data_IF_738866282078
#
_entry.id   IF_738866282078
#
_cell.length_a   1.000
_cell.length_b   1.000
_cell.length_c   1.000
_cell.angle_alpha   90.00
_cell.angle_beta   90.00
_cell.angle_gamma   90.00
#
_symmetry.space_group_name_H-M   'P 1'
#
loop_
_entity.id
_entity.type
_entity.pdbx_description
1 polymer ?
#
# COMPACT_ATOMS: atom_id res chain seq x y z
N UNK A 1 6.92 -1.30 -15.88
CA UNK A 1 7.21 -2.31 -14.31
C UNK A 1 7.23 -3.30 -14.41
N UNK A 2 6.93 -4.40 -15.55
CA UNK A 2 7.66 -5.61 -15.45
C UNK A 2 8.92 -5.69 -16.05
N UNK A 3 10.23 -6.06 -15.29
CA UNK A 3 11.49 -6.43 -15.54
C UNK A 3 11.35 -7.67 -15.93
N UNK A 4 12.46 -8.90 -16.71
CA UNK A 4 12.79 -10.16 -16.79
C UNK A 4 12.81 -11.03 -15.47
N UNK A 5 13.19 -10.43 -14.46
CA UNK A 5 13.68 -11.10 -13.45
C UNK A 5 12.81 -9.92 -12.27
N UNK A 6 13.01 -11.20 -11.23
CA UNK A 6 12.21 -10.77 -9.66
C UNK A 6 12.85 -9.53 -9.39
N UNK A 7 12.30 -8.70 -8.93
CA UNK A 7 12.67 -7.82 -8.41
C UNK A 7 12.61 -8.01 -6.80
N UNK A 8 12.99 -6.88 -6.02
CA UNK A 8 13.60 -6.71 -4.99
C UNK A 8 12.80 -5.43 -3.94
N UNK A 9 13.12 -5.42 -2.49
CA UNK A 9 12.62 -4.43 -1.69
C UNK A 9 13.48 -3.95 -1.10
N UNK A 10 14.01 -2.32 -1.35
CA UNK A 10 15.28 -1.85 -0.96
C UNK A 10 14.52 -0.87 0.18
N UNK A 11 15.97 -0.31 1.17
CA UNK A 11 15.75 0.37 2.26
C UNK A 11 17.38 1.08 1.44
N UNK A 12 16.85 2.57 2.14
CA UNK A 12 18.71 3.69 2.09
C UNK A 12 18.65 4.37 3.04
N UNK A 13 19.27 4.51 3.64
CA UNK A 13 19.73 6.07 4.92
C UNK A 13 21.47 6.15 3.58
N UNK A 14 20.97 8.12 4.21
CA UNK A 14 22.04 8.69 3.70
C UNK A 14 23.57 8.10 4.49
N UNK A 15 23.43 7.47 5.66
CA UNK A 15 24.68 7.12 6.44
C UNK A 15 25.49 5.96 5.31
N UNK A 16 24.00 4.54 5.50
CA UNK A 16 24.54 3.57 5.45
C UNK A 16 24.55 3.12 3.72
N UNK A 17 23.38 3.83 3.27
CA UNK A 17 23.44 3.83 1.94
C UNK A 17 22.71 2.66 1.28
N UNK A 18 22.07 1.80 0.45
CA UNK A 18 21.37 0.50 -0.12
C UNK A 18 21.22 -0.59 0.91
N UNK A 19 20.41 -0.54 1.26
CA UNK A 19 20.32 -1.92 1.79
C UNK A 19 19.32 -3.19 0.93
N UNK A 20 19.18 -4.60 0.66
CA UNK A 20 18.12 -5.29 0.91
C UNK A 20 17.51 -5.34 1.14
N UNK A 21 15.92 -5.59 1.55
CA UNK A 21 15.26 -6.08 2.94
C UNK A 21 14.93 -7.51 2.17
N UNK A 22 14.63 -7.44 0.50
CA UNK A 22 13.31 -8.65 0.29
C UNK A 22 13.82 -8.63 -1.11
N UNK A 23 13.95 -10.06 -1.40
CA UNK A 23 14.16 -10.34 -2.95
C UNK A 23 13.17 -11.17 -3.45
N UNK A 24 12.64 -11.77 -4.58
CA UNK A 24 11.67 -12.47 -5.20
C UNK A 24 10.27 -11.72 -5.26
N UNK A 25 10.47 -10.14 -5.40
CA UNK A 25 9.12 -9.84 -5.23
C UNK A 25 9.37 -9.50 -6.84
N UNK A 26 7.47 -9.34 -7.51
CA UNK A 26 7.10 -9.14 -8.57
C UNK A 26 7.24 -8.06 -9.00
N UNK A 27 6.35 -7.31 -7.67
CA UNK A 27 6.20 -5.45 -7.97
C UNK A 27 5.61 -5.14 -6.96
N UNK A 28 6.85 -4.72 -5.94
CA UNK A 28 6.53 -3.80 -4.98
C UNK A 28 6.01 -2.72 -4.88
N UNK A 29 4.93 -2.70 -3.84
CA UNK A 29 4.06 -1.13 -3.84
C UNK A 29 3.17 -1.31 -2.55
N UNK A 30 2.89 -0.06 -2.34
CA UNK A 30 2.43 0.69 -0.89
C UNK A 30 3.36 0.64 0.20
N UNK A 31 4.29 0.46 0.53
CA UNK A 31 5.00 0.39 1.77
C UNK A 31 5.00 1.46 3.00
N UNK A 32 4.56 1.10 3.35
CA UNK A 32 3.95 1.58 5.40
C UNK A 32 4.51 0.95 6.31
N UNK A 33 5.14 1.32 7.40
CA UNK A 33 5.46 1.23 8.97
C UNK A 33 4.17 1.34 9.59
N UNK A 34 3.45 0.30 10.03
CA UNK A 34 2.26 0.47 11.19
C UNK A 34 2.62 -0.43 12.53
N UNK A 35 1.78 -0.63 13.68
CA UNK A 35 1.90 -1.09 14.56
C UNK A 35 1.10 -1.55 14.32
N UNK A 36 1.46 -3.35 14.81
CA UNK A 36 0.66 -4.65 14.90
C UNK A 36 0.78 -4.99 16.28
N UNK A 37 -0.30 -5.01 17.26
CA UNK A 37 -0.04 -5.48 18.69
C UNK A 37 1.33 -5.24 19.25
N UNK A 38 1.78 -3.75 18.86
CA UNK A 38 2.66 -2.96 19.80
C UNK A 38 4.16 -2.93 19.26
N UNK A 39 3.68 -3.98 18.29
CA UNK A 39 4.95 -3.99 17.06
C UNK A 39 5.41 -3.02 16.27
N UNK A 40 6.51 -2.37 15.65
CA UNK A 40 6.79 -1.70 14.58
C UNK A 40 6.96 -2.54 13.38
N UNK A 41 6.12 -2.58 12.23
CA UNK A 41 5.56 -3.57 11.53
C UNK A 41 5.68 -2.94 9.95
N UNK A 42 6.71 -3.11 9.11
CA UNK A 42 6.67 -2.82 7.47
C UNK A 42 5.57 -3.51 6.98
N UNK A 43 4.63 -3.62 6.19
CA UNK A 43 4.22 -3.80 5.29
C UNK A 43 3.94 -3.20 3.78
N UNK A 44 4.38 -3.60 3.05
CA UNK A 44 3.50 -3.65 1.24
C UNK A 44 3.59 -4.92 0.37
N UNK A 45 2.83 -4.68 -0.69
CA UNK A 45 2.15 -5.16 -1.63
C UNK A 45 3.32 -5.60 -2.83
N UNK A 46 2.81 -7.08 -3.13
CA UNK A 46 3.56 -7.54 -4.16
C UNK A 46 2.37 -7.48 -5.14
N UNK A 47 2.24 -6.57 -6.66
CA UNK A 47 0.91 -6.52 -7.45
C UNK A 47 0.92 -7.78 -7.70
N UNK A 48 1.86 -8.15 -8.32
CA UNK A 48 1.90 -10.16 -9.90
C UNK A 48 1.82 -10.82 -8.19
N UNK A 49 2.25 -11.10 -6.86
CA UNK A 49 1.81 -12.04 -5.94
C UNK A 49 0.48 -12.03 -5.74
N UNK A 50 -0.14 -10.72 -5.50
CA UNK A 50 -1.68 -10.32 -5.26
C UNK A 50 -1.36 -10.56 -3.67
N UNK A 51 -0.42 -10.36 -3.26
CA UNK A 51 -0.41 -10.59 -1.63
C UNK A 51 0.19 -9.04 -1.08
N UNK A 52 0.03 -8.56 0.23
CA UNK A 52 0.75 -7.82 1.06
C UNK A 52 1.36 -9.14 2.27
N UNK A 53 2.72 -8.58 2.04
CA UNK A 53 3.73 -9.11 3.12
C UNK A 53 3.72 -8.03 4.17
N UNK A 54 4.38 -8.60 5.54
CA UNK A 54 4.51 -7.99 6.76
C UNK A 54 6.10 -8.33 7.27
N UNK A 55 6.60 -7.53 7.70
CA UNK A 55 7.98 -7.95 8.72
C UNK A 55 8.20 -7.08 10.22
N UNK A 56 8.54 -7.79 11.02
CA UNK A 56 9.34 -6.84 11.90
C UNK A 56 9.73 -6.13 11.26
N UNK A 57 9.74 -4.74 11.76
CA UNK A 57 11.05 -3.75 11.13
C UNK A 57 11.50 -2.90 12.33
N UNK A 58 12.71 -2.62 12.60
CA UNK A 58 13.95 -1.74 12.82
C UNK A 58 14.05 -1.11 11.80
N UNK A 59 13.23 0.06 12.03
CA UNK A 59 13.92 1.17 10.88
C UNK A 59 15.47 1.99 11.46
N UNK A 60 15.86 2.24 12.54
CA UNK A 60 16.83 2.38 13.02
C UNK A 60 18.20 1.37 12.27
N UNK A 61 18.12 0.38 12.37
CA UNK A 61 19.17 -0.08 11.96
C UNK A 61 18.90 -0.65 10.54
N UNK A 62 17.76 -0.37 9.74
CA UNK A 62 17.43 -0.97 8.39
C UNK A 62 17.33 -2.13 8.22
N UNK A 63 16.52 -3.22 9.40
CA UNK A 63 16.59 -4.05 8.81
C UNK A 63 14.92 -4.38 9.25
N UNK A 64 14.60 -5.97 8.75
CA UNK A 64 13.08 -6.66 8.46
C UNK A 64 13.70 -8.31 9.45
N UNK A 65 12.30 -8.83 10.00
CA UNK A 65 12.44 -10.13 10.24
C UNK A 65 12.04 -11.01 9.07
N UNK A 66 11.62 -12.31 9.42
CA UNK A 66 10.88 -13.11 8.60
C UNK A 66 9.85 -12.74 7.38
N UNK A 67 9.48 -12.98 6.39
CA UNK A 67 7.98 -12.61 5.68
C UNK A 67 7.13 -13.02 5.93
N UNK A 68 6.14 -12.67 6.27
CA UNK A 68 5.02 -13.63 7.00
C UNK A 68 3.88 -12.76 5.47
N UNK A 69 2.77 -13.63 5.53
CA UNK A 69 1.42 -13.06 5.02
C UNK A 69 0.63 -11.89 5.88
N UNK A 70 -0.14 -10.48 5.44
CA UNK A 70 -0.35 -9.82 5.80
C UNK A 70 -1.94 -10.30 5.20
N UNK A 71 -2.44 -9.88 4.13
CA UNK A 71 -3.34 -9.99 3.69
C UNK A 71 -3.03 -11.10 2.02
N UNK A 72 -4.48 -11.57 1.77
CA UNK A 72 -4.40 -11.68 0.34
C UNK A 72 -5.56 -10.86 -0.48
N UNK A 73 -4.88 -10.16 -1.32
CA UNK A 73 -5.78 -9.78 -2.54
C UNK A 73 -6.85 -10.72 -3.60
N UNK A 74 -6.21 -11.45 -3.51
CA UNK A 74 -7.26 -12.53 -4.91
C UNK A 74 -8.53 -12.74 -3.97
N UNK A 75 -8.90 -12.21 -2.62
CA UNK A 75 -10.24 -12.83 -2.11
C UNK A 75 -10.89 -11.58 -2.08
N UNK A 76 -10.16 -10.44 -2.55
CA UNK A 76 -11.09 -8.83 -2.83
C UNK A 76 -11.02 -8.55 -4.09
N UNK A 77 -10.90 -9.49 -5.21
CA UNK A 77 -11.02 -9.77 -6.61
C UNK A 77 -10.03 -8.42 -7.47
N UNK A 78 -8.73 -8.48 -6.80
CA UNK A 78 -7.41 -7.52 -7.34
C UNK A 78 -6.49 -8.00 -7.07
N UNK A 79 -6.01 -6.63 -7.02
CA UNK A 79 -4.01 -7.11 -6.44
C UNK A 79 -3.58 -5.56 -5.80
N UNK A 80 -2.65 -5.65 -4.46
CA UNK A 80 -2.16 -4.75 -3.60
C UNK A 80 -1.48 -3.30 -4.66
N UNK A 81 -2.07 -2.11 -4.64
CA UNK A 81 -1.29 -1.16 -5.01
C UNK A 81 -0.97 -0.28 -3.92
N UNK A 82 -0.59 1.06 -4.16
CA UNK A 82 -0.53 2.08 -2.93
C UNK A 82 -1.10 2.19 -1.99
N UNK A 83 -0.28 2.51 -0.87
CA UNK A 83 -1.21 2.31 0.31
C UNK A 83 -0.71 3.08 1.46
N UNK A 84 -1.40 3.61 2.81
CA UNK A 84 -1.06 4.36 3.70
C UNK A 84 -1.46 3.89 4.95
N UNK A 85 -1.03 3.84 6.01
CA UNK A 85 -1.42 3.79 7.79
C UNK A 85 -2.56 4.89 7.97
N UNK A 86 -3.50 4.55 9.14
CA UNK A 86 -4.35 5.39 10.17
C UNK A 86 -3.68 5.22 11.13
N UNK A 87 -3.79 6.21 12.05
CA UNK A 87 -3.02 5.97 13.52
C UNK A 87 -3.96 5.17 14.48
N UNK A 88 -4.62 4.39 14.35
CA UNK A 88 -5.29 3.32 15.48
C UNK A 88 -4.65 1.60 14.48
N UNK A 89 -3.89 1.95 13.56
CA UNK A 89 -2.67 0.45 12.99
C UNK A 89 -3.60 -0.21 12.12
N UNK A 90 -4.57 0.84 11.08
CA UNK A 90 -5.11 0.22 10.12
C UNK A 90 -4.48 0.72 8.89
N UNK A 91 -3.91 -0.63 7.97
CA UNK A 91 -3.34 -0.31 6.77
C UNK A 91 -4.64 -0.32 5.39
N UNK A 92 -4.77 0.91 5.00
CA UNK A 92 -5.47 1.24 4.01
C UNK A 92 -5.05 0.99 2.52
N UNK A 93 -5.23 -0.08 1.77
CA UNK A 93 -4.67 -0.63 0.73
C UNK A 93 -5.88 -0.63 -0.62
N UNK A 94 -5.21 0.57 -1.64
CA UNK A 94 -5.78 0.22 -3.12
C UNK A 94 -5.76 -1.24 -3.66
N UNK A 95 -6.90 -1.39 -3.88
CA UNK A 95 -7.49 -2.97 -4.95
C UNK A 95 -7.78 -2.92 -6.19
N UNK A 96 -6.49 -2.41 -7.10
CA UNK A 96 -6.01 -2.61 -8.29
C UNK A 96 -6.87 -4.07 -8.82
N UNK A 97 -7.70 -3.23 -10.30
CA UNK A 97 -8.72 -4.11 -11.01
C UNK A 97 -9.88 -4.40 -10.32
N UNK A 98 -10.47 -3.89 -9.13
CA UNK A 98 -11.19 -4.10 -8.38
C UNK A 98 -12.50 -2.94 -8.27
N UNK A 99 -11.79 -1.84 -8.18
CA UNK A 99 -12.53 -0.44 -7.93
C UNK A 99 -12.90 -0.52 -6.20
N UNK A 100 -11.69 -0.95 -5.48
CA UNK A 100 -11.88 -0.86 -3.80
C UNK A 100 -10.69 -0.34 -3.49
N UNK A 101 -10.99 0.04 -1.80
CA UNK A 101 -10.35 0.30 -1.31
C UNK A 101 -10.42 -0.24 0.46
N UNK A 102 -9.65 -1.49 0.56
CA UNK A 102 -9.74 -1.74 1.77
C UNK A 102 -8.88 -1.59 2.74
N UNK A 103 -9.52 -2.08 3.95
CA UNK A 103 -8.57 -1.64 5.43
C UNK A 103 -8.22 -2.42 5.90
N UNK A 104 -7.02 -2.75 6.36
CA UNK A 104 -6.40 -3.74 6.64
C UNK A 104 -6.06 -3.90 8.45
N UNK A 105 -6.46 -4.45 9.17
CA UNK A 105 -5.47 -4.51 10.18
C UNK A 105 -4.78 -5.94 10.37
N UNK A 106 -3.94 -6.11 11.88
CA UNK A 106 -3.41 -7.25 12.33
C UNK A 106 -4.25 -8.55 12.68
N UNK A 107 -5.93 -7.93 12.72
CA UNK A 107 -7.16 -9.40 12.79
C UNK A 107 -7.44 -9.85 11.39
N UNK A 108 -7.00 -8.77 10.28
CA UNK A 108 -7.03 -9.15 8.98
C UNK A 108 -7.91 -8.31 8.32
N UNK A 109 -9.14 -8.66 7.51
CA UNK A 109 -9.91 -7.69 6.67
C UNK A 109 -10.99 -6.77 7.78
N UNK A 110 -10.72 -5.77 7.91
CA UNK A 110 -11.71 -4.32 8.52
C UNK A 110 -12.76 -3.39 7.75
N UNK A 111 -12.21 -3.22 6.72
CA UNK A 111 -13.98 -2.44 5.73
C UNK A 111 -13.11 -2.67 4.59
N UNK A 112 -14.58 -2.60 3.59
CA UNK A 112 -14.32 -2.58 2.13
C UNK A 112 -14.82 -1.40 1.28
N UNK A 113 -14.15 -1.04 0.66
CA UNK A 113 -15.46 0.54 0.37
C UNK A 113 -14.92 0.39 -1.61
N UNK A 114 -15.98 0.50 -1.76
CA UNK A 114 -16.48 0.26 -3.41
C UNK A 114 -15.87 1.91 -3.98
N UNK A 115 -15.19 1.84 -4.78
CA UNK A 115 -15.05 3.37 -5.70
C UNK A 115 -15.46 2.95 -7.37
N UNK A 116 -15.92 4.07 -7.52
CA UNK A 116 -16.30 4.08 -9.22
C UNK A 116 -15.09 3.76 -10.25
N UNK A 117 -14.04 4.37 -9.83
CA UNK A 117 -12.72 3.89 -10.88
C UNK A 117 -12.44 2.56 -10.56
N UNK A 118 -12.22 1.73 -11.77
CA UNK A 118 -11.70 0.60 -11.85
C UNK A 118 -10.80 -0.06 -11.76
N UNK A 119 -9.23 1.02 -11.36
CA UNK A 119 -8.09 1.12 -11.08
C UNK A 119 -7.79 1.98 -9.97
N UNK A 120 -7.86 1.99 -8.65
CA UNK A 120 -7.17 2.61 -7.67
C UNK A 120 -5.75 2.17 -7.20
N UNK A 121 -4.91 3.20 -7.59
CA UNK A 121 -3.94 3.34 -7.59
C UNK A 121 -2.61 4.13 -6.75
N UNK A 122 -3.15 4.70 -5.75
CA UNK A 122 -2.41 5.22 -4.30
C UNK A 122 -3.32 5.79 -3.59
N UNK A 123 -3.62 6.15 -2.37
CA UNK A 123 -4.11 6.40 -1.07
C UNK A 123 -3.43 7.28 -0.41
N UNK A 124 -3.97 8.23 0.32
CA UNK A 124 -3.32 9.01 1.36
C UNK A 124 -4.03 10.01 2.34
N UNK A 125 -3.90 9.72 3.76
CA UNK A 125 -4.65 10.63 4.41
C UNK A 125 -4.08 12.27 4.13
N UNK A 126 -4.85 12.98 4.22
CA UNK A 126 -4.76 14.73 3.97
C UNK A 126 -5.90 15.43 4.80
N UNK A 127 -6.27 16.36 4.19
CA UNK A 127 -6.89 17.54 5.35
C UNK A 127 -5.74 18.28 6.59
N UNK A 128 -6.74 19.11 6.82
CA UNK A 128 -6.10 19.79 8.20
C UNK A 128 -5.94 18.63 9.62
N UNK A 129 -7.01 18.06 9.60
CA UNK A 129 -6.69 16.81 10.67
C UNK A 129 -6.42 15.62 10.50
N UNK A 130 -6.21 15.28 9.09
CA UNK A 130 -5.52 13.96 8.95
C UNK A 130 -7.15 12.87 8.84
N UNK A 131 -8.24 13.58 8.37
CA UNK A 131 -9.71 12.72 8.51
C UNK A 131 -9.99 12.57 7.08
N UNK A 132 -9.30 13.01 6.05
CA UNK A 132 -10.27 12.60 4.96
C UNK A 132 -8.79 11.74 4.04
N UNK A 133 -9.31 10.57 3.00
CA UNK A 133 -8.18 10.00 2.20
C UNK A 133 -8.67 10.27 0.89
N UNK A 134 -7.24 10.83 0.27
CA UNK A 134 -7.39 11.14 -1.29
C UNK A 134 -6.55 9.66 -2.04
N UNK A 135 -7.64 9.28 -3.22
CA UNK A 135 -7.46 8.24 -4.01
C UNK A 135 -7.00 8.30 -5.55
N UNK A 136 -5.73 8.54 -5.79
CA UNK A 136 -5.39 7.76 -7.15
C UNK A 136 -5.49 6.81 -8.06
N UNK A 137 -5.66 7.26 -9.52
CA UNK A 137 -5.76 5.98 -10.16
C UNK A 137 -5.36 6.07 -11.85
N UNK A 138 -5.82 5.18 -12.09
CA UNK A 138 -5.13 4.85 -13.76
C UNK A 138 -5.99 4.29 -14.41
N UNK A 139 -5.86 5.10 -15.69
CA UNK A 139 -6.57 5.20 -16.65
C UNK A 139 -6.54 4.68 -18.48
N UNK A 140 -5.76 4.12 -18.26
CA UNK A 140 -5.18 3.27 -19.57
C UNK A 140 -5.20 1.39 -18.98
N UNK A 141 -5.25 1.21 -20.28
CA UNK A 141 -5.71 -0.73 -20.42
C UNK A 141 -4.37 -1.31 -19.70
N UNK A 142 -4.90 -1.76 -18.66
CA UNK A 142 -3.84 -2.57 -18.05
C UNK A 142 -3.22 -4.13 -18.76
N UNK A 143 -3.47 -4.49 -20.00
CA UNK A 143 -3.86 -5.42 -20.63
C UNK A 143 -4.89 -6.56 -20.98
N UNK A 144 -5.95 -5.89 -20.44
CA UNK A 144 -7.25 -6.79 -20.82
C UNK A 144 -8.04 -5.75 -22.43
N UNK A 145 -7.99 -5.24 -22.73
CA UNK A 145 -8.27 -4.80 -24.14
C UNK A 145 -9.22 -3.98 -23.69
N UNK A 146 -9.65 -3.21 -23.10
CA UNK A 146 -11.05 -2.40 -22.70
C UNK A 146 -10.19 -1.02 -22.11
N UNK A 147 -10.69 -0.38 -23.06
CA UNK A 147 -11.04 1.05 -23.35
C UNK A 147 -11.58 1.78 -21.61
N UNK A 148 -10.43 2.80 -21.13
CA UNK A 148 -10.71 2.96 -19.84
C UNK A 148 -12.13 4.04 -19.44
N UNK A 149 -12.87 3.64 -18.43
CA UNK A 149 -13.81 4.65 -18.66
C UNK A 149 -13.43 6.10 -17.94
N UNK A 150 -14.43 7.10 -18.38
CA UNK A 150 -13.91 8.53 -17.94
C UNK A 150 -14.16 8.38 -16.75
N UNK A 151 -14.47 7.46 -15.61
CA UNK A 151 -13.91 7.44 -13.84
C UNK A 151 -12.47 7.25 -13.79
N UNK A 152 -12.02 6.41 -14.95
CA UNK A 152 -10.52 5.55 -14.43
C UNK A 152 -9.30 6.93 -14.30
N UNK A 153 -9.44 8.24 -14.60
CA UNK A 153 -8.12 9.03 -14.37
C UNK A 153 -8.79 9.99 -13.09
N UNK A 154 -9.72 9.50 -12.25
CA UNK A 154 -10.23 10.19 -11.52
C UNK A 154 -9.45 10.45 -10.22
N UNK A 155 -9.38 11.65 -9.40
CA UNK A 155 -8.45 11.95 -8.47
C UNK A 155 -10.32 11.88 -7.00
N UNK A 156 -10.31 11.30 -6.25
CA UNK A 156 -11.24 10.73 -5.05
C UNK A 156 -10.61 12.00 -3.49
N UNK A 157 -11.54 12.42 -3.57
CA UNK A 157 -11.25 12.93 -1.68
C UNK A 157 -12.59 11.98 -0.89
N UNK A 158 -12.56 11.24 -0.62
CA UNK A 158 -13.53 10.44 0.88
C UNK A 158 -13.61 11.25 2.42
N UNK A 159 -14.51 11.48 2.39
CA UNK A 159 -15.05 12.01 3.38
C UNK A 159 -15.56 11.46 4.46
N UNK A 160 -15.36 11.26 6.04
CA UNK A 160 -16.35 10.69 7.24
C UNK A 160 -15.54 9.13 6.68
N UNK A 161 -14.61 9.01 6.45
CA UNK A 161 -14.17 7.22 6.31
C UNK A 161 -13.99 6.67 8.03
N UNK A 162 -14.04 7.58 8.95
CA UNK A 162 -13.88 6.93 10.41
C UNK A 162 -12.79 6.80 10.84
N UNK A 163 -12.02 7.20 10.31
CA UNK A 163 -10.74 6.85 10.63
C UNK A 163 -9.55 8.15 10.55
N UNK A 164 -8.65 8.16 11.25
CA UNK A 164 -7.55 9.52 11.08
C UNK A 164 -6.53 8.73 10.87
N UNK A 165 -5.45 9.57 9.89
CA UNK A 165 -4.37 9.49 9.55
C UNK A 165 -2.69 9.83 10.63
N UNK A 166 -2.40 9.72 10.09
CA UNK A 166 -0.73 10.22 10.21
C UNK A 166 -0.02 11.04 9.92
N UNK A 167 0.50 11.92 10.34
CA UNK A 167 1.66 12.38 9.77
C UNK A 167 3.04 11.64 9.00
N UNK A 168 3.00 11.53 7.95
CA UNK A 168 4.16 11.09 7.02
C UNK A 168 5.61 10.96 6.77
N UNK A 169 6.40 10.50 7.35
CA UNK A 169 7.74 10.51 7.57
C UNK A 169 8.59 11.41 6.36
N UNK A 170 9.17 12.53 6.87
CA UNK A 170 9.63 13.06 5.74
C UNK A 170 11.46 12.42 5.39
N UNK A 171 11.88 12.24 4.63
CA UNK A 171 13.40 11.82 4.16
C UNK A 171 14.45 12.75 4.65
N UNK A 172 15.35 12.56 5.41
CA UNK A 172 16.08 13.30 5.38
C UNK A 172 17.45 12.83 4.72
N UNK A 173 18.81 13.95 3.93
CA UNK A 173 19.85 12.98 3.79
C UNK A 173 21.00 14.03 4.45
N UNK A 174 20.62 14.24 6.01
CA UNK A 174 21.62 14.47 6.49
C UNK A 174 20.77 14.53 8.46
#
# INVERSE_FOLDING_TARGET
>A
NLGPAPGAFWWFSAADGWRRLDDGIGNANGPVVVDVDGRSTLVFGDTLAQRIYAYDYDGRAGAVGERRLFADHRRLGGAPDGSTADADGGVWSCVLRSGKLARLTGTGLDRLLDLPMPNPSDVAFGGRRLDRLFVTSIAFDLGDGIAPPPEAGWLLALDDVGAVGRPEFRFSLR
#
